data_IF_260996232247
#
_entry.id   IF_260996232247
#
_cell.length_a   1.000
_cell.length_b   1.000
_cell.length_c   1.000
_cell.angle_alpha   90.00
_cell.angle_beta   90.00
_cell.angle_gamma   90.00
#
_symmetry.space_group_name_H-M   'P 1'
#
loop_
_entity.id
_entity.type
_entity.pdbx_description
1 polymer ?
#
# COMPACT_ATOMS: atom_id res chain seq x y z
N UNK A 1 -45.68 -28.55 -20.01
CA UNK A 1 -45.51 -26.81 -20.70
C UNK A 1 -43.72 -26.53 -21.35
N UNK A 2 -43.21 -26.80 -22.14
CA UNK A 2 -41.72 -27.10 -22.71
C UNK A 2 -41.38 -25.71 -23.08
N UNK A 3 -40.46 -25.16 -22.77
CA UNK A 3 -40.18 -23.96 -22.65
C UNK A 3 -39.05 -23.92 -23.96
N UNK A 4 -39.67 -23.68 -25.29
CA UNK A 4 -38.88 -23.57 -26.26
C UNK A 4 -38.65 -22.29 -26.50
N UNK A 5 -37.31 -22.54 -26.09
CA UNK A 5 -36.13 -21.11 -26.12
C UNK A 5 -35.79 -20.99 -27.63
N UNK A 6 -36.49 -19.71 -27.89
CA UNK A 6 -36.10 -19.17 -29.62
C UNK A 6 -34.45 -18.51 -29.16
N UNK A 7 -33.41 -18.82 -30.26
CA UNK A 7 -31.90 -18.66 -30.82
C UNK A 7 -31.86 -16.54 -30.13
N UNK A 8 -32.51 -16.27 -30.44
CA UNK A 8 -32.21 -14.99 -29.57
C UNK A 8 -32.56 -15.20 -28.24
N UNK A 9 -33.18 -15.82 -27.30
CA UNK A 9 -33.05 -15.67 -25.81
C UNK A 9 -31.41 -16.68 -25.15
N UNK A 10 -31.04 -17.79 -26.41
CA UNK A 10 -30.13 -18.33 -26.41
C UNK A 10 -29.09 -17.43 -26.08
N UNK A 11 -29.30 -16.80 -27.43
CA UNK A 11 -28.00 -15.63 -26.99
C UNK A 11 -27.52 -14.67 -26.14
N UNK A 12 -28.98 -14.36 -25.77
CA UNK A 12 -29.26 -13.58 -24.39
C UNK A 12 -28.47 -14.40 -23.29
N UNK A 13 -28.84 -15.57 -23.03
CA UNK A 13 -28.58 -16.13 -21.94
C UNK A 13 -27.30 -16.50 -21.65
N UNK A 14 -26.42 -16.62 -22.89
CA UNK A 14 -25.08 -16.67 -23.39
C UNK A 14 -24.91 -15.56 -23.14
N UNK A 15 -24.91 -14.09 -23.66
CA UNK A 15 -24.37 -13.00 -23.01
C UNK A 15 -24.02 -12.90 -21.84
N UNK A 16 -25.73 -12.79 -20.77
CA UNK A 16 -25.36 -12.82 -19.69
C UNK A 16 -24.48 -13.56 -18.47
N UNK A 17 -24.47 -14.71 -19.05
CA UNK A 17 -23.76 -16.10 -18.52
C UNK A 17 -21.94 -15.42 -18.74
N UNK A 18 -21.38 -15.42 -19.77
CA UNK A 18 -19.89 -14.35 -20.00
C UNK A 18 -19.95 -13.16 -19.44
N UNK A 19 -20.72 -12.31 -19.58
CA UNK A 19 -20.87 -11.18 -18.44
C UNK A 19 -20.32 -11.42 -16.84
N UNK A 20 -21.23 -12.55 -16.28
CA UNK A 20 -21.61 -12.86 -14.93
C UNK A 20 -19.95 -13.60 -14.70
N UNK A 21 -19.55 -14.17 -15.61
CA UNK A 21 -18.34 -15.18 -15.15
C UNK A 21 -17.04 -14.08 -15.71
N UNK A 22 -16.94 -13.20 -16.48
CA UNK A 22 -15.87 -12.08 -16.65
C UNK A 22 -16.08 -11.04 -15.32
N UNK A 23 -17.15 -10.75 -15.18
CA UNK A 23 -17.17 -9.93 -13.83
C UNK A 23 -16.55 -10.62 -12.33
N UNK A 24 -16.88 -11.80 -12.14
CA UNK A 24 -16.21 -12.64 -11.03
C UNK A 24 -14.86 -13.04 -10.88
N UNK A 25 -14.71 -13.36 -11.78
CA UNK A 25 -12.93 -13.27 -12.51
C UNK A 25 -12.02 -12.74 -11.31
N UNK A 26 -12.11 -10.89 -11.29
CA UNK A 26 -11.46 -10.17 -10.52
C UNK A 26 -12.20 -10.24 -9.09
N UNK A 27 -13.35 -10.98 -8.58
CA UNK A 27 -14.01 -11.03 -7.02
C UNK A 27 -13.11 -12.05 -6.81
N UNK A 28 -12.98 -13.64 -7.42
CA UNK A 28 -12.78 -14.73 -7.28
C UNK A 28 -11.13 -14.49 -7.62
N UNK A 29 -10.09 -13.84 -8.32
CA UNK A 29 -8.85 -13.07 -7.84
C UNK A 29 -8.77 -12.91 -6.82
N UNK A 30 -9.83 -11.98 -6.50
CA UNK A 30 -9.21 -11.05 -4.69
C UNK A 30 -9.40 -11.86 -4.08
N UNK A 31 -10.54 -13.05 -3.89
CA UNK A 31 -10.81 -13.70 -2.65
C UNK A 31 -10.20 -14.73 -2.38
N UNK A 32 -8.91 -15.38 -3.60
CA UNK A 32 -8.38 -16.07 -3.53
C UNK A 32 -6.91 -15.66 -3.25
N UNK A 33 -6.64 -14.17 -2.79
CA UNK A 33 -5.62 -13.41 -1.97
C UNK A 33 -5.34 -13.90 -1.11
N UNK A 34 -4.53 -14.74 -0.44
CA UNK A 34 -4.29 -15.19 1.03
C UNK A 34 -3.46 -14.02 1.89
N UNK A 35 -3.13 -12.84 1.41
CA UNK A 35 -2.93 -11.50 1.95
C UNK A 35 -3.05 -10.57 1.37
N UNK A 36 -4.83 -10.44 2.10
CA UNK A 36 -5.36 -9.09 1.57
C UNK A 36 -5.17 -7.45 1.52
N UNK A 37 -3.89 -7.52 2.48
CA UNK A 37 -3.30 -6.05 2.92
C UNK A 37 -2.25 -6.05 2.07
N UNK A 38 -1.88 -7.01 1.29
CA UNK A 38 -0.60 -7.43 0.40
C UNK A 38 -0.46 -7.37 -0.94
N UNK A 39 -1.56 -7.45 -1.75
CA UNK A 39 -2.03 -7.36 -3.03
C UNK A 39 -1.04 -7.66 -4.34
N UNK A 40 0.12 -5.94 -4.33
CA UNK A 40 0.69 -6.80 -5.20
C UNK A 40 1.77 -7.57 -4.80
N UNK A 41 2.26 -8.02 -3.70
CA UNK A 41 3.24 -8.85 -3.20
C UNK A 41 2.85 -9.90 -3.61
N UNK A 42 1.66 -10.79 -3.46
CA UNK A 42 0.21 -11.64 -3.69
C UNK A 42 1.11 -11.89 -4.83
N UNK A 43 1.17 -10.54 -6.36
CA UNK A 43 1.59 -11.18 -7.54
C UNK A 43 2.97 -11.49 -7.83
N UNK A 44 4.17 -11.36 -7.24
CA UNK A 44 4.94 -11.11 -7.63
C UNK A 44 5.91 -11.99 -6.51
N UNK A 45 5.32 -12.35 -5.11
CA UNK A 45 6.10 -13.42 -4.55
C UNK A 45 5.19 -14.49 -4.16
N UNK A 46 5.52 -15.85 -4.54
CA UNK A 46 5.12 -17.44 -3.80
C UNK A 46 4.15 -17.13 -2.29
N UNK A 47 3.28 -17.75 -2.10
CA UNK A 47 3.04 -17.92 -0.93
C UNK A 47 3.83 -18.02 0.31
N UNK A 48 4.69 -19.25 -0.35
CA UNK A 48 5.57 -19.89 0.92
C UNK A 48 6.59 -18.66 1.11
N UNK A 49 7.11 -17.76 0.28
CA UNK A 49 8.08 -16.77 0.61
C UNK A 49 7.19 -15.72 1.52
N UNK A 50 5.53 -15.59 1.13
CA UNK A 50 4.59 -14.61 1.87
C UNK A 50 5.09 -15.13 3.37
N UNK A 51 4.75 -16.30 3.24
CA UNK A 51 4.56 -16.87 4.86
C UNK A 51 6.04 -16.70 5.65
N UNK A 52 6.78 -16.95 5.10
CA UNK A 52 8.52 -16.85 5.50
C UNK A 52 8.95 -15.83 6.06
N UNK A 53 8.15 -14.37 5.33
CA UNK A 53 8.23 -12.75 5.41
C UNK A 53 7.63 -13.00 6.59
N UNK A 54 6.36 -13.24 6.86
CA UNK A 54 5.39 -12.69 8.22
C UNK A 54 5.66 -13.68 9.25
N UNK A 55 6.13 -15.31 9.06
CA UNK A 55 6.66 -16.12 10.59
C UNK A 55 7.31 -15.43 12.38
N UNK A 56 7.86 -14.10 11.43
CA UNK A 56 8.42 -13.60 12.91
C UNK A 56 8.11 -12.29 12.72
N UNK A 57 6.69 -11.85 12.18
CA UNK A 57 6.06 -10.93 12.54
C UNK A 57 4.84 -10.53 13.31
N UNK A 58 5.32 -9.74 14.67
CA UNK A 58 4.38 -9.53 15.41
C UNK A 58 3.25 -8.54 15.36
N UNK A 59 2.51 -8.29 15.08
CA UNK A 59 1.70 -6.74 14.71
C UNK A 59 1.07 -6.43 16.22
N UNK A 60 1.70 -4.95 16.70
CA UNK A 60 1.34 -4.42 17.66
C UNK A 60 0.33 -3.18 17.28
N UNK A 61 -0.83 -2.67 17.96
CA UNK A 61 -2.04 -1.64 17.45
C UNK A 61 -1.22 -0.46 18.12
N UNK A 62 -0.64 0.62 17.24
CA UNK A 62 -0.23 1.96 18.10
C UNK A 62 -0.99 2.85 18.38
N UNK A 63 -0.66 2.95 19.83
CA UNK A 63 -1.55 3.65 20.65
C UNK A 63 -0.67 5.29 20.54
N UNK A 64 -1.49 6.12 19.62
CA UNK A 64 -0.85 7.20 19.69
C UNK A 64 -1.31 8.39 21.05
N UNK A 65 -0.60 9.12 21.92
CA UNK A 65 -0.96 10.18 22.62
C UNK A 65 -2.50 10.79 22.72
N UNK A 66 -2.56 11.28 21.24
CA UNK A 66 -3.60 11.49 20.92
C UNK A 66 -4.70 11.04 20.79
N UNK A 67 -5.78 11.15 21.22
CA UNK A 67 -6.75 10.28 21.49
C UNK A 67 -7.35 10.32 19.69
N UNK A 68 -7.19 11.41 19.10
CA UNK A 68 -7.77 11.98 17.88
C UNK A 68 -7.78 10.80 16.64
N UNK A 69 -5.48 10.80 16.79
CA UNK A 69 -5.26 9.59 15.99
C UNK A 69 -5.74 8.34 16.39
N UNK A 70 -5.87 8.21 17.31
CA UNK A 70 -6.56 7.01 17.77
C UNK A 70 -7.83 6.18 17.14
N UNK A 71 -8.64 7.44 17.20
CA UNK A 71 -10.39 6.91 17.21
C UNK A 71 -10.41 7.10 15.53
N UNK A 72 -9.58 7.71 14.80
CA UNK A 72 -9.61 7.65 13.41
C UNK A 72 -9.04 6.28 12.30
N UNK A 73 -8.42 6.23 12.75
CA UNK A 73 -8.04 4.40 12.25
C UNK A 73 -6.88 4.00 12.86
N UNK A 74 -6.77 2.78 13.51
CA UNK A 74 -5.96 1.60 13.79
C UNK A 74 -4.28 1.71 13.01
N UNK A 75 -3.41 2.11 13.45
CA UNK A 75 -2.26 1.60 12.71
C UNK A 75 -1.85 0.49 13.45
N UNK A 76 -1.13 -0.40 13.08
CA UNK A 76 -0.60 -1.44 13.50
C UNK A 76 1.04 -1.62 13.02
N UNK A 77 1.63 -1.62 14.14
CA UNK A 77 3.65 -1.81 13.62
C UNK A 77 3.58 -3.74 13.84
N UNK A 78 4.89 -3.72 12.85
CA UNK A 78 5.68 -4.92 13.07
C UNK A 78 6.74 -4.37 13.29
N UNK A 79 8.58 -5.61 13.21
CA UNK A 79 9.39 -5.06 12.69
C UNK A 79 9.48 -4.40 11.52
N UNK A 80 9.11 -4.98 10.51
CA UNK A 80 9.41 -4.87 9.11
C UNK A 80 8.01 -4.36 8.69
N UNK A 81 6.65 -4.24 9.19
CA UNK A 81 6.29 -3.37 8.79
C UNK A 81 5.06 -3.06 9.19
N UNK A 82 4.41 -1.32 8.65
CA UNK A 82 3.34 -0.99 8.75
C UNK A 82 1.86 -1.39 8.25
N UNK A 83 0.87 -1.44 8.83
CA UNK A 83 -0.75 -2.08 8.13
C UNK A 83 -1.45 -0.61 8.83
N UNK A 84 -1.81 0.15 7.20
CA UNK A 84 -3.13 1.38 7.50
C UNK A 84 -3.76 1.12 6.70
N UNK A 85 -5.02 0.38 7.31
CA UNK A 85 -6.36 1.36 6.40
C UNK A 85 -6.18 -0.39 6.16
N UNK A 86 -6.04 -1.63 6.18
CA UNK A 86 -5.40 -3.17 6.19
C UNK A 86 -4.81 -2.76 4.36
N UNK A 87 -4.00 -1.63 4.39
CA UNK A 87 -2.60 -1.65 3.61
C UNK A 87 -1.17 -1.78 4.18
N UNK A 88 -0.47 -2.89 4.03
CA UNK A 88 0.38 -3.05 4.50
C UNK A 88 1.33 -2.62 3.67
N UNK A 89 2.25 -1.28 4.74
CA UNK A 89 3.55 -1.06 4.30
C UNK A 89 4.46 -1.87 4.46
N UNK A 90 5.93 -2.13 3.50
CA UNK A 90 7.06 -2.57 4.34
C UNK A 90 7.87 -1.50 3.98
N UNK A 91 8.25 -1.36 5.33
CA UNK A 91 9.61 -0.55 5.76
C UNK A 91 10.74 -0.55 5.13
N UNK A 92 11.49 -1.98 4.74
CA UNK A 92 12.47 -2.04 4.20
C UNK A 92 12.38 -1.70 2.26
N UNK A 93 11.34 -1.65 2.11
CA UNK A 93 11.40 -1.00 0.62
C UNK A 93 10.71 0.46 0.67
N UNK A 94 10.33 1.23 1.34
CA UNK A 94 9.87 2.28 1.70
C UNK A 94 11.07 2.92 1.66
N UNK A 95 11.39 4.15 0.97
CA UNK A 95 12.28 5.03 0.65
C UNK A 95 11.91 6.14 1.07
N UNK A 96 10.38 7.01 0.83
CA UNK A 96 10.05 8.25 0.92
C UNK A 96 8.54 7.81 1.51
N UNK A 97 7.92 8.88 2.43
CA UNK A 97 6.57 8.86 2.68
C UNK A 97 6.19 10.14 2.49
N UNK A 98 4.96 10.62 2.10
CA UNK A 98 4.67 12.12 2.10
C UNK A 98 2.90 11.69 2.82
N UNK A 99 2.83 12.78 3.71
CA UNK A 99 1.57 12.82 4.22
C UNK A 99 0.53 13.78 3.95
N UNK A 100 -0.06 13.53 2.65
CA UNK A 100 -1.25 14.39 2.41
C UNK A 100 -2.64 14.14 2.78
N UNK A 101 -2.98 15.61 2.96
CA UNK A 101 -4.12 16.11 3.09
C UNK A 101 -5.05 16.73 2.20
N UNK A 102 -6.31 16.33 2.11
CA UNK A 102 -7.67 17.03 1.24
C UNK A 102 -8.27 17.44 2.16
N UNK A 103 -8.59 18.87 1.68
CA UNK A 103 -9.96 19.76 2.41
C UNK A 103 -11.29 19.35 1.64
N UNK A 104 -12.43 18.66 2.35
CA UNK A 104 -13.51 18.44 1.76
C UNK A 104 -14.32 19.74 2.53
N UNK A 105 -14.94 20.67 1.75
CA UNK A 105 -15.30 22.24 1.87
C UNK A 105 -16.96 22.12 2.77
N UNK A 106 -17.18 21.11 2.80
CA UNK A 106 -18.99 20.73 3.01
C UNK A 106 -19.02 20.05 4.48
N UNK A 107 -17.78 19.68 4.95
CA UNK A 107 -17.88 18.75 6.21
C UNK A 107 -17.20 19.22 7.55
N UNK A 108 -16.17 20.26 6.84
CA UNK A 108 -15.14 20.78 8.09
C UNK A 108 -14.31 19.51 8.43
N UNK A 109 -13.83 18.57 7.22
CA UNK A 109 -13.23 17.00 7.46
C UNK A 109 -11.84 17.56 6.22
N UNK A 110 -10.65 16.77 6.99
CA UNK A 110 -9.64 16.61 6.21
C UNK A 110 -9.76 14.99 5.87
N UNK A 111 -9.53 14.44 4.52
CA UNK A 111 -9.36 13.49 4.29
C UNK A 111 -7.80 13.32 4.15
N UNK A 112 -7.05 12.72 4.62
CA UNK A 112 -5.56 12.19 5.19
C UNK A 112 -5.16 10.68 4.44
N UNK A 113 -3.96 11.15 3.54
CA UNK A 113 -3.23 9.40 3.54
C UNK A 113 -2.10 9.95 3.55
N UNK A 114 -1.20 8.37 3.45
CA UNK A 114 -0.02 8.17 2.73
C UNK A 114 0.28 7.86 1.62
N UNK A 115 0.97 8.17 1.06
CA UNK A 115 1.96 7.79 -0.01
C UNK A 115 3.27 7.55 0.09
N UNK A 116 3.70 5.95 -0.10
CA UNK A 116 4.74 5.83 -0.01
C UNK A 116 5.19 4.95 -1.18
N UNK A 117 6.80 5.67 -1.28
CA UNK A 117 7.25 5.64 -2.34
C UNK A 117 8.09 4.58 -2.16
N UNK A 118 8.07 3.10 -3.00
CA UNK A 118 9.31 2.19 -2.52
C UNK A 118 10.28 2.35 -4.01
N UNK A 119 11.15 1.46 -3.06
CA UNK A 119 12.47 1.41 -4.26
C UNK A 119 12.56 1.31 -5.51
N UNK A 120 11.90 0.19 -5.28
CA UNK A 120 11.07 -0.38 -7.10
C UNK A 120 10.51 0.71 -7.98
N UNK A 121 10.33 1.74 -7.73
CA UNK A 121 10.14 3.20 -8.26
C UNK A 121 8.46 3.20 -8.44
N UNK A 122 8.06 2.66 -7.71
CA UNK A 122 6.16 1.66 -7.25
C UNK A 122 5.89 3.06 -6.29
N UNK A 123 5.18 3.41 -6.20
CA UNK A 123 4.06 4.34 -4.71
C UNK A 123 2.54 3.37 -4.25
N UNK A 124 2.21 3.52 -3.36
CA UNK A 124 1.10 2.95 -2.51
C UNK A 124 0.42 4.13 -1.64
N UNK A 125 -0.75 3.91 -2.18
CA UNK A 125 -1.30 5.07 -1.09
C UNK A 125 -2.32 4.49 0.52
N UNK A 126 -1.95 4.70 1.54
CA UNK A 126 -2.75 4.15 2.68
C UNK A 126 -4.10 5.01 2.95
N UNK A 127 -4.75 5.07 3.54
CA UNK A 127 -5.65 5.87 3.87
C UNK A 127 -5.73 6.24 5.31
N UNK A 128 -5.67 7.24 6.21
CA UNK A 128 -5.69 7.29 7.29
C UNK A 128 -7.12 7.85 8.02
N UNK A 129 -8.10 8.70 7.26
CA UNK A 129 -9.41 8.72 6.89
C UNK A 129 -9.10 10.07 7.52
N UNK A 130 -10.61 10.34 7.87
CA UNK A 130 -11.19 12.15 7.89
C UNK A 130 -10.32 12.84 9.44
N UNK A 131 -9.58 13.70 9.49
CA UNK A 131 -9.54 14.57 10.71
C UNK A 131 -10.50 15.61 10.68
N UNK A 132 -10.53 15.89 11.61
CA UNK A 132 -11.80 16.88 11.82
C UNK A 132 -10.55 18.47 11.82
N UNK A 133 -10.97 19.51 11.52
CA UNK A 133 -10.55 20.76 10.85
C UNK A 133 -10.10 21.23 12.42
N UNK A 134 -11.13 21.34 12.87
CA UNK A 134 -11.14 22.45 14.49
C UNK A 134 -9.83 21.45 15.39
N UNK A 135 -9.87 20.33 15.45
CA UNK A 135 -9.33 18.69 16.44
C UNK A 135 -7.42 19.11 16.23
N UNK A 136 -6.34 19.77 16.67
CA UNK A 136 -5.43 19.45 16.31
C UNK A 136 -4.61 19.10 15.28
N UNK A 137 -4.84 19.13 14.56
CA UNK A 137 -4.31 19.25 12.99
C UNK A 137 -3.06 19.43 12.43
N UNK A 138 -2.70 19.90 13.09
CA UNK A 138 -1.18 20.27 13.58
C UNK A 138 -0.48 19.22 14.66
N UNK A 139 -0.82 19.00 15.52
CA UNK A 139 -0.43 18.18 16.48
C UNK A 139 -0.70 16.73 16.21
N UNK A 140 -2.10 16.49 15.65
CA UNK A 140 -2.18 14.63 14.63
C UNK A 140 -0.26 14.37 13.72
N UNK A 141 -0.77 15.62 12.88
CA UNK A 141 0.26 15.78 11.90
C UNK A 141 1.91 15.72 12.23
N UNK A 142 2.17 16.34 13.55
CA UNK A 142 3.32 15.90 13.94
C UNK A 142 3.67 14.94 14.78
N UNK A 143 2.66 14.43 15.37
CA UNK A 143 2.62 13.29 16.21
C UNK A 143 2.82 11.93 15.06
N UNK A 144 2.17 11.80 14.11
CA UNK A 144 2.39 10.87 12.92
C UNK A 144 3.68 10.72 12.37
N UNK A 145 4.40 12.26 11.94
CA UNK A 145 5.75 12.43 11.51
C UNK A 145 6.29 11.78 12.38
N UNK A 146 6.69 11.89 13.39
CA UNK A 146 7.23 11.62 14.84
C UNK A 146 7.31 9.91 14.71
N UNK A 147 6.17 9.81 14.46
CA UNK A 147 5.91 8.52 14.74
C UNK A 147 6.89 7.27 13.60
N UNK A 148 6.73 7.97 12.34
CA UNK A 148 6.99 7.49 10.69
C UNK A 148 8.61 7.77 11.18
N UNK A 149 8.91 8.72 11.20
CA UNK A 149 10.83 8.76 12.02
C UNK A 149 11.08 7.70 12.53
N UNK A 150 10.60 7.44 13.43
CA UNK A 150 11.00 6.62 14.95
C UNK A 150 10.60 4.98 14.40
N UNK A 151 10.32 5.13 13.12
CA UNK A 151 9.78 3.58 12.39
C UNK A 151 10.47 3.71 10.96
N UNK A 152 11.99 4.98 11.04
CA UNK A 152 13.21 4.68 10.33
C UNK A 152 11.93 4.76 8.52
N UNK A 153 11.15 5.73 8.77
CA UNK A 153 10.69 5.97 7.48
C UNK A 153 11.00 7.79 7.18
N UNK A 154 11.78 8.04 6.30
CA UNK A 154 11.67 9.68 6.25
C UNK A 154 10.51 10.05 5.30
N UNK A 155 10.12 11.02 5.83
CA UNK A 155 8.76 11.72 5.38
C UNK A 155 9.58 12.93 4.98
N UNK A 156 8.70 13.32 3.55
CA UNK A 156 9.20 14.49 2.86
C UNK A 156 8.11 15.26 1.77
N UNK A 157 7.79 15.87 1.62
CA UNK A 157 6.63 16.94 1.02
C UNK A 157 7.86 17.91 0.14
N UNK A 158 7.57 17.10 -1.26
CA UNK A 158 8.33 17.63 -3.13
C UNK A 158 7.71 18.50 -3.54
N UNK A 159 5.79 19.05 -2.96
CA UNK A 159 4.97 19.62 -3.95
C UNK A 159 4.68 19.35 -5.40
N UNK A 160 4.15 19.91 -6.19
CA UNK A 160 3.43 20.27 -7.55
C UNK A 160 4.43 19.28 -8.29
N UNK A 161 4.81 18.21 -9.02
CA UNK A 161 5.54 18.19 -9.87
C UNK A 161 7.07 17.56 -9.15
N UNK A 162 7.47 17.69 -8.02
CA UNK A 162 8.50 16.64 -7.45
C UNK A 162 8.31 15.43 -7.25
N UNK A 163 7.17 15.11 -7.50
CA UNK A 163 6.93 13.38 -7.71
C UNK A 163 7.43 12.52 -8.77
N UNK A 164 7.03 12.98 -9.86
CA UNK A 164 7.57 12.41 -11.28
C UNK A 164 8.58 12.12 -11.62
N UNK A 165 9.93 13.27 -11.05
CA UNK A 165 11.49 13.38 -11.53
C UNK A 165 11.69 12.41 -9.59
N UNK A 166 11.45 12.48 -8.90
CA UNK A 166 11.71 11.00 -7.86
C UNK A 166 11.36 10.07 -8.25
N UNK A 167 10.26 9.44 -8.82
CA UNK A 167 9.99 7.92 -9.36
C UNK A 167 10.59 7.72 -10.21
N UNK A 168 10.85 8.49 -11.42
CA UNK A 168 11.72 8.30 -12.65
C UNK A 168 13.02 7.64 -12.07
N UNK A 169 13.48 8.59 -11.26
CA UNK A 169 15.38 8.74 -10.35
C UNK A 169 15.05 7.20 -9.28
N UNK A 170 14.16 7.00 -8.89
CA UNK A 170 14.10 5.73 -8.17
C UNK A 170 13.92 4.72 -9.05
N UNK A 171 13.34 4.96 -9.84
CA UNK A 171 13.30 3.34 -10.80
C UNK A 171 14.41 3.24 -11.46
N UNK A 172 15.37 4.35 -11.96
CA UNK A 172 16.44 4.01 -12.75
C UNK A 172 17.55 3.62 -11.47
N UNK A 173 17.51 4.05 -10.80
CA UNK A 173 18.63 3.71 -9.47
C UNK A 173 18.09 2.10 -9.08
N UNK A 174 17.08 1.73 -8.88
CA UNK A 174 16.67 0.11 -9.20
C UNK A 174 16.95 -0.54 -10.57
N UNK A 175 16.76 0.06 -11.29
CA UNK A 175 17.20 -0.70 -12.48
C UNK A 175 19.12 -1.25 -12.20
N UNK A 176 19.61 -0.29 -11.90
CA UNK A 176 21.07 -0.54 -11.83
C UNK A 176 21.42 -1.67 -10.46
N UNK A 177 20.51 -1.31 -9.41
CA UNK A 177 20.87 -2.06 -8.04
C UNK A 177 20.67 -3.38 -8.33
N UNK A 178 21.66 -4.44 -7.48
CA UNK A 178 22.13 -5.82 -7.12
C UNK A 178 21.60 -6.87 -8.90
N UNK A 179 22.82 -6.16 -9.94
CA UNK A 179 22.52 -6.69 -11.10
C UNK A 179 22.43 -8.20 -11.68
N UNK A 180 22.77 -8.90 -10.27
CA UNK A 180 22.75 -10.20 -10.05
C UNK A 180 21.50 -11.14 -10.23
N UNK A 181 20.67 -10.20 -10.11
CA UNK A 181 19.09 -10.70 -9.56
C UNK A 181 18.38 -10.50 -11.27
N UNK A 182 17.85 -11.77 -11.39
CA UNK A 182 17.30 -11.16 -13.02
C UNK A 182 16.29 -11.32 -13.05
N UNK A 183 15.15 -11.27 -11.58
CA UNK A 183 13.83 -11.44 -11.65
C UNK A 183 13.48 -10.20 -10.52
N UNK A 184 12.16 -9.80 -10.73
CA UNK A 184 11.67 -8.71 -9.89
C UNK A 184 11.23 -9.68 -8.51
N UNK A 185 10.90 -10.41 -9.09
CA UNK A 185 10.70 -11.62 -7.71
C UNK A 185 11.48 -11.93 -6.55
N UNK A 186 12.89 -12.05 -7.25
CA UNK A 186 14.07 -12.23 -6.19
C UNK A 186 14.75 -10.97 -6.01
N UNK A 187 14.77 -9.96 -6.55
CA UNK A 187 15.09 -9.03 -6.01
C UNK A 187 14.51 -7.90 -4.89
N UNK A 188 13.09 -7.88 -4.97
CA UNK A 188 12.14 -7.84 -4.58
C UNK A 188 11.57 -8.52 -2.71
N UNK A 189 12.32 -9.86 -2.99
CA UNK A 189 12.65 -11.04 -2.15
C UNK A 189 13.69 -10.44 -0.98
N UNK A 190 14.75 -10.21 -2.09
CA UNK A 190 16.21 -9.73 -1.20
C UNK A 190 16.24 -8.31 -0.73
N UNK A 191 15.37 -7.65 -0.61
CA UNK A 191 15.33 -6.41 -0.76
C UNK A 191 14.38 -6.52 0.95
N UNK A 192 13.14 -7.38 0.78
CA UNK A 192 12.57 -7.24 1.96
C UNK A 192 13.05 -8.59 2.86
N UNK A 193 14.10 -9.25 2.90
CA UNK A 193 14.85 -9.93 3.31
C UNK A 193 16.42 -9.57 4.25
N UNK A 194 16.62 -8.51 3.75
CA UNK A 194 17.96 -7.72 4.11
C UNK A 194 17.71 -6.36 4.60
N UNK A 195 18.80 -5.86 5.45
CA UNK A 195 18.68 -4.15 5.75
C UNK A 195 18.93 -3.69 4.59
N UNK A 196 18.14 -2.54 4.55
CA UNK A 196 18.44 -1.92 3.16
C UNK A 196 18.60 -0.10 3.87
N UNK A 197 18.94 0.26 4.70
CA UNK A 197 19.48 1.19 4.76
C UNK A 197 20.10 2.29 3.78
N UNK A 198 21.24 1.50 3.59
CA UNK A 198 22.75 2.13 2.50
C UNK A 198 21.86 2.10 1.58
N UNK A 199 21.47 1.08 0.86
CA UNK A 199 20.16 0.96 -0.61
C UNK A 199 19.29 2.20 -0.37
N UNK A 200 18.83 2.25 0.62
CA UNK A 200 18.28 4.36 0.48
C UNK A 200 18.76 4.97 0.56
N UNK A 201 20.11 5.24 1.46
CA UNK A 201 20.75 6.24 1.57
C UNK A 201 21.46 6.31 0.11
N UNK A 202 21.78 5.76 -0.56
CA UNK A 202 22.43 5.62 -2.33
C UNK A 202 21.05 6.05 -3.17
N UNK A 203 20.44 5.86 -3.07
CA UNK A 203 19.02 6.51 -3.80
C UNK A 203 18.39 7.86 -3.82
N UNK A 204 18.22 8.89 -2.52
CA UNK A 204 18.17 9.17 -2.09
C UNK A 204 19.02 10.96 -2.69
#
# INVERSE_FOLDING_TARGET
MLVVWDAEDIGFTLFICLLTAASSVPVARYILLQYHSMPRLNRILSKKEMDGLMEREHFQRVQFSNEALNRFHPIYRSMNWLVVDGTAISKRLAVIVQLNCHFHRHHGLRYVWLEVYYLNGRKVKAKLGNWSVRSGERENRKALENFLARENMRVEDFGPGGEKRLLDHIAEQYGRLLPELKTESEKILYLLKNDTREIKEHIL
#
